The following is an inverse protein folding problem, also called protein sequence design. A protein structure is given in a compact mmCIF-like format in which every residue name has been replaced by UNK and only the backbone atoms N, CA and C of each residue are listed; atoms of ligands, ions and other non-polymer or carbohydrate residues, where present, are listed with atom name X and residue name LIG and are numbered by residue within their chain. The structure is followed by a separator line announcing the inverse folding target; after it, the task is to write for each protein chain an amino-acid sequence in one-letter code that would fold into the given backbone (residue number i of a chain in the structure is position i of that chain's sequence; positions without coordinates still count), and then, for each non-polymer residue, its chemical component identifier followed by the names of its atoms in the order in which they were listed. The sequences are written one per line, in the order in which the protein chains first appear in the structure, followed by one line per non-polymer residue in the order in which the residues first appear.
data_IF_380770868511
#
_entry.id   IF_380770868511
#
_cell.length_a   1.000
_cell.length_b   1.000
_cell.length_c   1.000
_cell.angle_alpha   90.00
_cell.angle_beta   90.00
_cell.angle_gamma   90.00
#
_symmetry.space_group_name_H-M   'P 1'
#
loop_
_entity.id
_entity.type
_entity.pdbx_description
1 polymer ?
#
# COMPACT_ATOMS: atom_id res chain seq x y z
N UNK A 1 0.44 5.27 -5.38
CA UNK A 1 0.49 4.06 -6.43
C UNK A 1 1.50 3.40 -6.60
N UNK A 2 2.38 3.50 -6.18
CA UNK A 2 3.80 2.34 -6.34
C UNK A 2 3.96 1.83 -5.85
N UNK A 3 3.95 2.09 -4.48
CA UNK A 3 4.33 1.43 -3.31
C UNK A 3 3.66 1.51 -1.57
N UNK A 4 2.45 1.16 -1.13
CA UNK A 4 1.42 1.97 -0.34
C UNK A 4 2.06 2.02 0.94
N UNK A 5 3.20 1.42 1.20
CA UNK A 5 4.10 1.84 2.69
C UNK A 5 4.58 2.91 2.79
N UNK A 6 5.04 3.14 1.17
CA UNK A 6 6.07 4.50 0.74
C UNK A 6 5.20 5.51 1.13
N UNK A 7 3.82 5.14 -0.01
CA UNK A 7 2.95 6.38 0.06
C UNK A 7 2.70 7.18 2.03
N UNK A 8 2.40 6.46 2.67
CA UNK A 8 1.95 6.72 4.31
C UNK A 8 3.25 6.67 4.74
N UNK A 9 4.52 6.72 4.66
CA UNK A 9 5.70 7.52 5.25
C UNK A 9 5.90 8.27 4.45
N UNK A 10 5.85 8.86 3.12
CA UNK A 10 5.87 10.18 2.94
C UNK A 10 4.66 10.82 2.90
N UNK A 11 3.62 10.60 3.28
CA UNK A 11 2.43 11.08 4.14
C UNK A 11 2.91 11.77 5.42
N UNK A 12 3.29 10.72 6.13
CA UNK A 12 3.25 11.35 7.39
C UNK A 12 4.67 12.23 7.49
N UNK A 13 5.94 11.88 6.76
CA UNK A 13 6.76 12.88 7.07
C UNK A 13 6.37 14.17 5.91
N UNK A 14 5.54 14.25 5.42
CA UNK A 14 5.37 15.83 4.76
C UNK A 14 4.19 16.15 5.59
N UNK A 15 3.39 15.46 6.13
CA UNK A 15 2.60 16.23 7.34
C UNK A 15 3.26 16.84 8.41
N UNK A 16 4.33 16.17 8.94
CA UNK A 16 5.02 17.01 10.19
C UNK A 16 5.81 17.47 9.62
N UNK A 17 6.28 18.13 8.66
CA UNK A 17 7.90 18.38 8.15
C UNK A 17 6.66 19.70 8.08
N UNK A 18 5.22 20.24 7.18
CA UNK A 18 4.89 21.07 7.00
C UNK A 18 4.33 21.90 8.67
N UNK A 19 4.24 20.83 9.25
CA UNK A 19 3.33 21.44 10.24
C UNK A 19 4.34 21.85 11.18
N UNK A 20 5.84 21.50 11.16
CA UNK A 20 6.79 22.21 11.89
C UNK A 20 7.17 23.43 11.05
N UNK A 21 7.42 23.54 9.66
CA UNK A 21 7.83 24.58 8.54
C UNK A 21 6.13 25.80 9.16
N UNK A 22 5.18 25.31 9.24
CA UNK A 22 4.21 26.33 9.72
C UNK A 22 4.09 26.99 11.01
N UNK A 23 4.74 25.90 12.09
CA UNK A 23 4.46 26.22 13.37
C UNK A 23 5.98 27.66 13.68
N UNK A 24 6.52 28.00 13.02
CA UNK A 24 7.46 28.83 12.72
C UNK A 24 7.24 30.22 12.20
N UNK A 25 6.03 30.08 11.86
CA UNK A 25 5.38 31.35 10.77
C UNK A 25 4.09 31.95 11.77
N UNK A 26 3.52 32.97 11.15
CA UNK A 26 2.13 33.77 12.04
C UNK A 26 1.03 33.40 11.49
N UNK A 27 0.77 31.81 10.57
CA UNK A 27 -0.52 31.46 10.52
C UNK A 27 -0.24 29.76 10.99
N UNK A 28 -2.06 29.33 11.84
CA UNK A 28 -1.86 28.27 12.16
C UNK A 28 -2.32 27.23 11.32
N UNK A 29 -1.87 25.92 11.49
CA UNK A 29 -2.20 24.72 10.88
C UNK A 29 -2.85 23.73 11.30
N UNK A 30 -3.65 23.31 11.22
CA UNK A 30 -5.04 22.04 11.50
C UNK A 30 -3.95 20.87 11.59
N UNK A 31 -2.71 20.48 12.69
CA UNK A 31 -2.09 19.15 12.45
C UNK A 31 -3.06 18.23 12.15
N UNK A 32 -4.12 17.52 12.97
CA UNK A 32 -5.07 16.41 12.65
C UNK A 32 -5.55 16.12 11.01
N UNK A 33 -5.83 17.37 10.79
CA UNK A 33 -6.59 17.09 9.28
C UNK A 33 -5.13 17.43 8.47
N UNK A 34 -4.00 17.90 8.53
CA UNK A 34 -2.78 17.27 7.76
C UNK A 34 -2.48 16.51 7.73
N UNK A 35 -2.49 15.49 8.65
CA UNK A 35 -2.27 13.64 9.01
C UNK A 35 -3.42 13.24 8.12
N UNK A 36 -4.74 13.90 8.64
CA UNK A 36 -6.10 12.78 7.99
C UNK A 36 -5.44 13.21 6.22
N UNK A 37 -4.91 14.76 5.43
CA UNK A 37 -5.06 14.57 4.31
C UNK A 37 -3.74 13.90 3.81
N UNK A 38 -3.10 13.40 4.30
CA UNK A 38 -1.49 12.71 4.15
C UNK A 38 -2.02 11.34 3.63
N UNK A 39 -2.77 11.18 5.02
CA UNK A 39 -3.43 9.51 4.97
C UNK A 39 -4.43 9.18 3.89
N UNK A 40 -5.10 10.23 3.46
CA UNK A 40 -6.57 9.92 2.62
C UNK A 40 -5.90 9.45 1.23
N UNK A 41 -4.65 10.13 0.79
CA UNK A 41 -3.87 9.21 -0.72
C UNK A 41 -4.23 8.22 -0.44
N UNK A 42 -4.01 7.08 1.06
CA UNK A 42 -4.44 5.39 0.63
C UNK A 42 -5.28 5.15 0.20
N UNK A 43 -6.20 5.81 0.07
CA UNK A 43 -7.29 5.18 -0.44
C UNK A 43 -7.22 4.39 -1.89
N UNK A 44 -6.85 5.69 -2.82
CA UNK A 44 -6.36 4.87 -3.94
C UNK A 44 -4.83 3.91 -3.88
N UNK A 45 -4.76 3.63 -3.51
CA UNK A 45 -3.60 2.12 -3.25
C UNK A 45 -3.36 1.32 -3.99
N UNK A 46 -5.22 0.43 -4.15
CA UNK A 46 -5.03 -0.50 -4.77
C UNK A 46 -4.71 0.02 -6.43
N UNK A 47 -5.31 0.97 -6.83
CA UNK A 47 -5.46 1.49 -8.31
C UNK A 47 -4.32 1.36 -8.79
N UNK A 48 -3.08 1.39 -8.67
CA UNK A 48 -1.76 1.12 -9.17
C UNK A 48 -0.95 0.30 -8.66
N UNK A 49 0.62 0.16 -9.05
CA UNK A 49 1.50 -1.04 -8.91
C UNK A 49 1.48 -1.76 -7.33
N UNK A 50 0.76 -0.86 -6.44
CA UNK A 50 0.89 -1.22 -5.05
C UNK A 50 -0.19 -2.11 -4.60
N UNK A 51 -1.56 -2.21 -6.16
CA UNK A 51 -2.26 -3.43 -5.99
C UNK A 51 -1.60 -4.80 -5.86
N UNK A 52 -2.01 -5.18 -4.73
CA UNK A 52 -1.77 -6.81 -4.22
C UNK A 52 -2.70 -7.73 -5.38
N UNK A 53 -4.00 -7.59 -4.66
CA UNK A 53 -5.16 -7.91 -5.78
C UNK A 53 -4.59 -8.39 -7.26
N UNK A 54 -4.52 -7.39 -7.91
CA UNK A 54 -4.21 -6.98 -9.13
C UNK A 54 -3.01 -7.65 -9.96
N UNK A 55 -2.01 -7.24 -9.07
CA UNK A 55 -0.77 -7.84 -9.45
C UNK A 55 -0.57 -9.10 -9.19
N UNK A 56 -1.43 -9.88 -8.32
CA UNK A 56 -1.48 -11.83 -8.04
C UNK A 56 -2.46 -12.26 -8.90
N UNK A 57 -3.09 -11.57 -9.69
CA UNK A 57 -3.73 -12.06 -11.25
C UNK A 57 -3.11 -12.10 -12.31
N UNK A 58 -2.05 -11.25 -12.11
CA UNK A 58 -1.26 -10.62 -13.76
C UNK A 58 0.04 -11.48 -12.96
N UNK A 59 0.19 -12.25 -12.16
CA UNK A 59 1.80 -13.05 -11.87
C UNK A 59 1.02 -14.59 -11.84
N UNK A 60 1.76 -15.37 -13.05
CA UNK A 60 1.92 -16.93 -13.53
C UNK A 60 2.53 -17.71 -12.60
N UNK A 61 1.43 -18.51 -12.16
CA UNK A 61 1.09 -19.83 -11.22
C UNK A 61 0.31 -19.30 -10.05
N UNK A 62 -0.40 -18.32 -9.93
CA UNK A 62 -1.43 -17.52 -9.44
C UNK A 62 -2.74 -18.81 -8.71
N UNK A 63 -2.67 -18.49 -7.64
CA UNK A 63 -4.33 -19.59 -7.02
C UNK A 63 -5.51 -19.85 -8.07
N UNK A 64 -5.27 -19.05 -8.94
CA UNK A 64 -7.03 -18.82 -9.79
C UNK A 64 -6.53 -19.43 -11.35
N UNK A 65 -4.88 -19.62 -11.73
CA UNK A 65 -4.48 -19.12 -13.35
C UNK A 65 -5.30 -20.58 -14.06
N UNK A 66 -5.74 -21.62 -13.61
CA UNK A 66 -6.32 -22.46 -14.24
C UNK A 66 -7.83 -22.75 -14.41
N UNK A 67 -8.41 -21.22 -13.70
CA UNK A 67 -9.92 -20.97 -13.64
C UNK A 67 -10.30 -20.02 -14.57
N UNK A 68 -8.90 -18.56 -14.72
CA UNK A 68 -9.57 -17.40 -15.65
C UNK A 68 -8.34 -17.15 -16.10
N UNK A 69 -7.30 -17.80 -16.35
CA UNK A 69 -5.88 -17.74 -17.33
C UNK A 69 -5.26 -16.26 -16.22
N UNK A 70 -4.05 -16.09 -16.28
CA UNK A 70 -3.44 -14.62 -16.07
C UNK A 70 -4.10 -13.57 -16.86
N UNK A 71 -4.71 -12.46 -15.80
CA UNK A 71 -5.45 -11.85 -16.02
C UNK A 71 -4.09 -10.12 -15.99
N UNK A 72 -4.15 -9.75 -17.42
CA UNK A 72 -2.93 -8.87 -17.39
C UNK A 72 -3.45 -7.34 -16.62
N UNK A 73 -2.12 -6.70 -16.52
CA UNK A 73 -2.31 -5.40 -15.78
C UNK A 73 -3.27 -4.08 -16.46
N UNK A 74 -3.35 -4.43 -17.97
CA UNK A 74 -4.41 -3.79 -18.76
C UNK A 74 -5.53 -4.09 -19.11
N UNK A 75 -5.98 -5.01 -18.65
CA UNK A 75 -7.37 -4.86 -17.83
C UNK A 75 -7.88 -4.44 -16.26
N UNK A 76 -7.16 -4.45 -15.53
CA UNK A 76 -7.23 -4.37 -14.03
C UNK A 76 -6.53 -2.94 -13.64
N UNK A 77 -5.54 -2.61 -13.49
CA UNK A 77 -4.65 -1.14 -12.61
C UNK A 77 -4.67 -0.19 -14.05
N UNK A 78 -4.57 -0.62 -15.30
CA UNK A 78 -3.99 0.05 -16.19
C UNK A 78 -5.39 0.33 -16.94
N UNK A 79 -6.62 -0.31 -16.31
CA UNK A 79 -7.65 -0.40 -17.44
C UNK A 79 -8.38 1.26 -17.54
N UNK A 80 -8.75 1.80 -18.35
CA UNK A 80 -9.80 2.81 -18.51
C UNK A 80 -10.41 3.32 -17.31
N UNK A 81 -11.58 2.18 -17.40
CA UNK A 81 -12.08 2.36 -16.24
C UNK A 81 -11.40 2.63 -14.37
N UNK A 82 -10.73 2.07 -14.34
CA UNK A 82 -9.71 2.20 -12.77
C UNK A 82 -8.75 3.59 -13.16
N UNK A 83 -7.97 4.36 -14.13
CA UNK A 83 -7.60 4.90 -14.37
C UNK A 83 -8.61 6.18 -14.30
N UNK A 84 -9.48 6.40 -14.53
CA UNK A 84 -10.52 7.84 -14.39
C UNK A 84 -10.63 7.26 -12.84
N UNK A 85 -11.30 6.78 -12.49
CA UNK A 85 -11.71 6.41 -10.78
C UNK A 85 -10.56 6.69 -9.91
N UNK A 86 -9.21 6.56 -10.10
CA UNK A 86 -8.24 6.74 -9.86
C UNK A 86 -7.72 8.50 -10.32
N UNK A 87 -8.02 9.28 -10.82
CA UNK A 87 -7.89 10.71 -11.34
C UNK A 87 -9.28 11.01 -10.42
N UNK A 88 -10.58 10.59 -10.41
CA UNK A 88 -11.64 11.32 -9.88
C UNK A 88 -11.20 11.14 -8.59
N UNK A 89 -10.91 10.24 -7.53
CA UNK A 89 -10.15 10.00 -6.71
C UNK A 89 -9.52 10.97 -6.05
N UNK A 90 -8.40 11.16 -6.83
CA UNK A 90 -7.48 12.59 -6.43
C UNK A 90 -7.64 13.56 -6.63
N UNK A 91 -8.67 14.32 -7.26
CA UNK A 91 -9.68 15.47 -7.89
C UNK A 91 -10.55 15.37 -6.38
N UNK A 92 -11.07 14.90 -5.96
CA UNK A 92 -11.94 14.66 -4.85
C UNK A 92 -10.96 15.21 -3.81
N UNK A 93 -9.75 14.76 -3.53
CA UNK A 93 -9.57 14.61 -2.05
C UNK A 93 -8.67 16.06 -1.88
N UNK A 94 -8.10 16.21 -3.33
CA UNK A 94 -7.74 17.85 -3.47
C UNK A 94 -8.53 18.91 -3.15
N UNK A 95 -9.57 18.31 -3.52
CA UNK A 95 -10.96 19.20 -3.49
C UNK A 95 -11.70 19.59 -1.87
N UNK A 96 -11.59 18.46 -1.64
CA UNK A 96 -12.67 18.04 -0.31
C UNK A 96 -11.41 18.17 1.01
N UNK A 97 -10.73 17.83 1.38
CA UNK A 97 -9.44 18.05 2.06
C UNK A 97 -8.98 19.54 2.69
N UNK A 98 -9.11 20.67 1.71
CA UNK A 98 -8.90 22.00 2.47
C UNK A 98 -10.58 22.23 2.21
N UNK A 99 -11.39 21.76 1.98
CA UNK A 99 -12.97 22.55 2.61
C UNK A 99 -12.82 22.03 4.16
N UNK A 100 -12.68 21.23 4.98
CA UNK A 100 -12.83 20.27 5.55
C UNK A 100 -11.64 21.56 7.11
N UNK A 101 -11.23 22.77 6.38
CA UNK A 101 -10.45 23.21 7.54
C UNK A 101 -11.42 23.54 8.51
N UNK A 102 -11.03 23.48 10.28
CA UNK A 102 -11.88 24.20 10.89
C UNK A 102 -11.91 25.43 10.88
N UNK A 103 -12.51 26.09 12.09
CA UNK A 103 -12.73 27.52 12.11
C UNK A 103 -11.46 27.81 12.72
N UNK A 104 -10.52 29.04 13.28
CA UNK A 104 -9.59 29.43 14.11
C UNK A 104 -9.34 29.34 15.05
N UNK A 105 -10.53 29.11 15.95
CA UNK A 105 -10.74 28.69 17.21
C UNK A 105 -10.83 27.05 17.70
N UNK A 106 -10.89 26.33 16.69
CA UNK A 106 -10.58 24.78 16.66
C UNK A 106 -9.35 24.20 16.00
N UNK A 107 -8.69 25.17 15.98
CA UNK A 107 -7.47 24.95 15.03
C UNK A 107 -6.40 24.15 16.10
N UNK A 108 -5.95 22.62 16.15
CA UNK A 108 -5.28 21.99 16.66
C UNK A 108 -3.62 22.09 16.10
N UNK A 109 -2.56 22.79 16.97
CA UNK A 109 -1.49 22.96 16.34
C UNK A 109 -0.53 21.38 16.66
N UNK A 110 0.41 21.25 15.83
CA UNK A 110 1.65 20.20 16.24
C UNK A 110 1.78 20.10 17.70
N UNK A 111 1.95 19.42 18.43
CA UNK A 111 2.72 19.03 20.10
C UNK A 111 4.41 19.61 19.76
N UNK A 112 4.78 20.56 20.19
CA UNK A 112 6.12 20.64 20.30
C UNK A 112 7.29 19.65 21.08
N UNK A 113 6.44 18.67 21.40
CA UNK A 113 7.25 17.45 21.71
C UNK A 113 7.39 16.99 20.46
N UNK A 114 6.88 16.59 19.37
CA UNK A 114 6.66 15.79 18.39
C UNK A 114 8.00 16.63 17.34
N UNK A 115 7.74 17.92 17.50
CA UNK A 115 8.98 18.81 17.02
C UNK A 115 10.56 18.19 17.19
N UNK A 116 10.83 17.82 18.14
CA UNK A 116 12.15 17.27 18.82
C UNK A 116 12.61 16.67 17.64
N UNK A 117 13.07 16.43 17.01
CA UNK A 117 14.02 15.67 16.37
C UNK A 117 15.09 15.03 16.59
N UNK A 118 14.98 13.46 17.04
CA UNK A 118 16.13 12.79 17.38
C UNK A 118 16.71 12.70 16.05
N UNK A 119 17.79 13.31 16.30
CA UNK A 119 18.79 13.40 14.84
C UNK A 119 19.62 11.89 15.09
N UNK A 120 20.01 10.77 14.22
CA UNK A 120 20.56 9.94 14.17
C UNK A 120 21.91 10.34 14.59
N UNK A 121 22.93 10.38 15.75
CA UNK A 121 23.91 10.47 15.81
C UNK A 121 25.40 10.05 15.40
N UNK A 122 25.33 9.95 14.25
CA UNK A 122 26.46 9.38 12.72
C UNK A 122 27.48 10.37 13.83
N UNK A 123 28.12 9.63 15.00
CA UNK A 123 29.66 9.69 15.41
C UNK A 123 30.71 9.40 13.87
N UNK A 124 31.33 10.74 13.54
CA UNK A 124 32.61 10.06 12.89
C UNK A 124 33.37 9.84 13.70
N UNK A 125 34.02 9.13 13.64
CA UNK A 125 34.95 8.54 14.21
C UNK A 125 36.35 9.22 13.36
N UNK A 126 37.29 9.70 13.91
CA UNK A 126 38.48 10.66 13.74
C UNK A 126 39.66 9.56 12.84
N UNK A 127 39.26 8.41 13.31
CA UNK A 127 40.39 7.36 12.45
C UNK A 127 39.16 5.86 12.46
N UNK A 128 38.95 5.68 10.97
CA UNK A 128 38.30 4.60 10.29
C UNK A 128 39.53 3.05 9.91
N UNK A 129 39.34 1.88 10.35
CA UNK A 129 39.91 0.89 9.98
C UNK A 129 39.49 0.62 8.58
N UNK A 130 39.99 -0.10 7.94
CA UNK A 130 39.49 -0.44 6.58
C UNK A 130 38.23 -0.95 6.36
N UNK A 131 37.39 -1.97 7.18
CA UNK A 131 36.19 -2.50 7.10
C UNK A 131 35.32 -1.19 7.56
N UNK A 132 35.78 -0.24 8.03
CA UNK A 132 34.84 1.15 8.42
C UNK A 132 34.85 1.80 7.24
N UNK A 133 35.98 1.69 6.98
CA UNK A 133 35.84 2.57 5.35
C UNK A 133 35.24 1.93 4.41
N UNK A 134 35.23 0.89 4.44
CA UNK A 134 34.13 -0.08 3.47
C UNK A 134 32.19 0.23 3.77
N UNK A 135 32.22 0.09 4.42
CA UNK A 135 30.95 0.11 5.48
C UNK A 135 30.58 1.92 5.40
N UNK A 136 31.29 2.34 5.15
CA UNK A 136 31.24 4.20 5.33
C UNK A 136 31.18 4.42 3.88
N UNK A 137 31.47 3.68 2.54
CA UNK A 137 31.83 4.02 1.51
C UNK A 137 30.39 3.72 0.62
N UNK A 138 30.02 4.82 -0.54
CA UNK A 138 28.83 4.70 -1.40
C UNK A 138 28.92 3.95 -2.35
N UNK A 139 29.85 3.32 -2.60
CA UNK A 139 30.31 2.59 -3.74
C UNK A 139 29.42 0.99 -3.64
N UNK A 140 29.83 0.63 -2.68
CA UNK A 140 29.11 -0.88 -2.44
C UNK A 140 27.58 -0.63 -2.27
N UNK A 141 26.75 0.59 -2.11
CA UNK A 141 25.36 0.14 -2.05
C UNK A 141 24.98 0.45 -3.26
N UNK A 142 25.69 1.29 -4.16
CA UNK A 142 25.47 1.87 -5.74
C UNK A 142 25.68 0.35 -6.36
N UNK A 143 26.85 -0.55 -6.24
CA UNK A 143 27.38 -1.56 -6.92
C UNK A 143 26.20 -2.70 -6.71
N UNK A 144 25.63 -3.05 -5.30
CA UNK A 144 25.22 -4.08 -5.12
C UNK A 144 22.94 -3.17 -5.73
N UNK A 145 23.19 -2.31 -5.78
CA UNK A 145 21.64 -1.45 -6.14
C UNK A 145 21.55 -1.79 -7.71
N UNK A 146 22.91 -1.74 -8.40
CA UNK A 146 22.96 -1.74 -9.88
C UNK A 146 22.81 -3.14 -10.06
N UNK A 147 23.57 -4.10 -9.61
CA UNK A 147 23.41 -5.71 -9.81
C UNK A 147 21.60 -5.82 -9.88
N UNK A 148 20.80 -5.61 -8.92
CA UNK A 148 19.82 -5.42 -9.50
C UNK A 148 18.78 -5.05 -10.28
N UNK A 149 18.95 -3.66 -11.05
CA UNK A 149 18.71 -2.99 -11.71
C UNK A 149 19.12 -3.66 -13.24
N UNK A 150 20.32 -4.38 -12.95
CA UNK A 150 20.73 -5.26 -14.30
C UNK A 150 19.99 -6.59 -14.23
N UNK A 151 19.64 -7.21 -13.61
CA UNK A 151 18.80 -8.06 -12.92
C UNK A 151 17.45 -8.23 -13.96
N UNK A 152 16.75 -7.00 -13.12
CA UNK A 152 15.41 -6.69 -13.65
C UNK A 152 15.80 -6.29 -14.82
N UNK A 153 16.48 -5.71 -15.75
CA UNK A 153 16.78 -5.46 -17.56
C UNK A 153 17.27 -6.62 -18.18
N UNK A 154 17.96 -7.24 -17.50
CA UNK A 154 17.69 -8.99 -18.39
C UNK A 154 16.49 -9.97 -18.23
N UNK A 155 15.74 -9.23 -16.84
CA UNK A 155 14.47 -10.15 -17.19
C UNK A 155 13.31 -9.86 -18.09
N UNK A 156 13.44 -8.52 -18.26
CA UNK A 156 12.39 -7.98 -19.37
C UNK A 156 12.92 -8.06 -20.86
N UNK A 157 14.39 -8.24 -20.94
CA UNK A 157 14.68 -8.67 -22.32
C UNK A 157 14.35 -9.91 -22.58
N UNK A 158 14.36 -11.04 -22.04
CA UNK A 158 14.20 -12.27 -21.88
C UNK A 158 12.55 -12.81 -21.79
N UNK A 159 11.87 -12.08 -20.94
CA UNK A 159 10.27 -11.88 -21.15
C UNK A 159 9.22 -11.17 -21.44
N UNK A 160 10.00 -10.06 -21.96
CA UNK A 160 9.56 -8.98 -22.31
C UNK A 160 8.84 -8.12 -21.15
N UNK A 161 8.47 -6.90 -21.13
CA UNK A 161 7.93 -5.99 -20.52
C UNK A 161 6.25 -6.60 -19.10
N UNK A 162 6.87 -6.70 -17.90
CA UNK A 162 5.80 -7.22 -17.30
C UNK A 162 5.69 -7.01 -15.66
N UNK A 163 4.89 -6.77 -14.74
CA UNK A 163 5.04 -5.88 -13.80
C UNK A 163 4.59 -7.27 -12.78
N UNK A 164 5.04 -7.15 -11.20
CA UNK A 164 4.92 -8.47 -10.43
C UNK A 164 5.44 -7.76 -9.34
N UNK A 165 4.63 -8.13 -8.00
CA UNK A 165 5.35 -7.96 -6.39
C UNK A 165 7.08 -8.14 -6.55
N UNK A 166 7.44 -9.05 -7.65
CA UNK A 166 8.94 -8.84 -6.81
C UNK A 166 9.68 -8.15 -7.60
N UNK A 167 9.02 -7.76 -9.13
CA UNK A 167 10.24 -6.47 -9.54
C UNK A 167 9.73 -5.23 -9.26
N UNK A 168 8.39 -4.82 -8.49
CA UNK A 168 8.00 -4.16 -7.60
C UNK A 168 9.07 -4.09 -6.36
N UNK A 169 9.22 -4.55 -5.67
CA UNK A 169 10.01 -5.17 -4.61
C UNK A 169 11.94 -4.50 -4.87
N UNK A 170 12.06 -5.58 -5.51
CA UNK A 170 13.35 -5.79 -6.38
C UNK A 170 13.78 -3.98 -6.51
N UNK A 171 12.57 -3.55 -7.31
CA UNK A 171 12.90 -2.15 -7.82
C UNK A 171 13.49 -1.13 -6.22
N UNK A 172 12.36 -1.20 -5.62
CA UNK A 172 12.52 -0.12 -4.65
C UNK A 172 13.84 -0.76 -3.78
N UNK A 173 14.17 -2.37 -3.24
CA UNK A 173 15.47 -2.60 -3.03
C UNK A 173 16.18 -1.61 -3.64
N UNK A 174 16.60 -1.95 -4.97
CA UNK A 174 17.54 -1.06 -5.86
C UNK A 174 17.71 0.25 -5.36
N UNK A 175 16.80 0.86 -5.51
CA UNK A 175 16.68 2.45 -5.40
C UNK A 175 16.77 3.05 -3.92
N UNK A 176 16.65 1.93 -2.91
CA UNK A 176 16.75 2.24 -2.05
C UNK A 176 18.60 1.92 -0.93
N UNK A 177 18.47 1.56 -2.22
CA UNK A 177 20.80 1.01 -2.14
C UNK A 177 21.21 2.40 -2.80
N UNK A 178 20.81 2.97 -3.96
CA UNK A 178 21.23 3.55 -4.30
C UNK A 178 21.52 5.00 -4.20
N UNK A 179 20.36 5.30 -3.53
CA UNK A 179 20.24 6.47 -2.42
C UNK A 179 20.57 6.77 -1.02
N UNK A 180 20.88 5.84 -0.93
CA UNK A 180 21.58 5.68 0.98
C UNK A 180 22.94 6.15 0.28
N UNK A 181 23.59 6.87 1.54
CA UNK A 181 24.90 7.73 1.60
C UNK A 181 26.08 6.31 1.73
N UNK A 182 25.26 4.86 2.36
CA UNK A 182 26.68 4.21 2.71
C UNK A 182 25.98 3.27 3.16
N UNK A 183 26.35 1.79 3.10
CA UNK A 183 25.88 0.57 3.91
C UNK A 183 25.34 1.38 5.65
N UNK A 184 26.25 1.78 6.19
CA UNK A 184 25.63 1.81 7.64
C UNK A 184 24.38 2.64 7.70
N UNK A 185 24.46 3.67 6.56
CA UNK A 185 23.21 4.47 6.10
C UNK A 185 21.95 4.31 5.74
N UNK A 186 22.35 2.81 5.37
CA UNK A 186 21.31 2.29 4.92
C UNK A 186 20.69 1.00 5.70
N UNK A 187 21.19 0.66 6.23
CA UNK A 187 21.11 -0.09 8.01
C UNK A 187 20.54 1.13 8.64
N UNK A 188 20.79 2.01 8.94
CA UNK A 188 20.16 2.68 9.75
C UNK A 188 19.16 2.87 9.44
N UNK A 189 18.63 3.38 7.93
CA UNK A 189 17.30 3.69 7.49
C UNK A 189 15.92 2.45 8.03
N UNK A 190 16.75 1.37 7.25
CA UNK A 190 15.87 0.13 7.72
C UNK A 190 15.44 -0.23 9.18
N UNK A 191 16.32 0.18 9.95
CA UNK A 191 16.54 0.19 11.83
C UNK A 191 15.80 1.01 12.25
N UNK A 192 15.30 2.33 11.53
CA UNK A 192 14.38 3.46 11.71
C UNK A 192 13.27 3.01 11.31
N UNK A 193 13.06 2.28 10.08
CA UNK A 193 11.39 2.10 9.62
C UNK A 193 11.08 0.67 10.06
N UNK A 194 12.31 -0.31 10.34
CA UNK A 194 11.63 -1.29 11.27
C UNK A 194 11.42 -0.97 12.58
N UNK A 195 11.23 0.14 13.20
CA UNK A 195 10.61 0.69 14.16
C UNK A 195 9.37 1.19 14.33
N UNK A 196 9.08 1.55 13.24
CA UNK A 196 7.41 2.09 12.76
C UNK A 196 6.75 1.35 12.38
N UNK A 197 7.17 -0.15 12.16
CA UNK A 197 6.19 -1.27 11.46
C UNK A 197 6.19 -2.08 12.79
N UNK A 198 6.39 -1.86 14.08
CA UNK A 198 6.38 -2.30 15.13
C UNK A 198 4.97 -3.19 15.35
N UNK A 199 3.89 -1.79 15.59
CA UNK A 199 2.83 -1.91 15.65
C UNK A 199 1.86 -2.94 15.06
N UNK A 200 2.38 -2.57 13.50
CA UNK A 200 1.45 -3.54 12.36
C UNK A 200 2.02 -4.94 12.79
N UNK A 201 3.58 -5.11 12.75
CA UNK A 201 3.83 -6.86 13.34
C UNK A 201 3.29 -7.32 14.35
N UNK A 202 2.57 -6.47 15.26
CA UNK A 202 2.47 -7.03 16.68
C UNK A 202 0.87 -7.37 16.41
N UNK A 203 -0.07 -6.52 15.62
CA UNK A 203 -1.27 -6.92 15.23
C UNK A 203 -1.41 -8.15 14.00
N UNK A 204 -0.22 -8.26 13.55
CA UNK A 204 -0.46 -9.78 12.48
C UNK A 204 -1.10 -10.87 12.99
N UNK A 205 -0.54 -11.08 13.95
CA UNK A 205 -1.16 -12.46 14.56
C UNK A 205 -2.76 -12.81 15.10
N UNK A 206 -3.19 -11.41 15.75
CA UNK A 206 -4.44 -11.30 15.99
C UNK A 206 -5.39 -11.22 14.64
N UNK A 207 -5.10 -10.80 13.84
CA UNK A 207 -6.07 -10.88 12.62
C UNK A 207 -5.50 -11.83 11.48
N UNK A 208 -4.45 -12.23 11.64
CA UNK A 208 -4.48 -14.15 10.78
C UNK A 208 -5.09 -14.81 11.96
N UNK A 209 -5.35 -14.72 13.11
CA UNK A 209 -6.27 -15.83 13.76
C UNK A 209 -7.86 -15.87 13.63
N UNK A 210 -8.16 -14.28 13.50
CA UNK A 210 -9.46 -14.08 12.59
C UNK A 210 -9.31 -14.29 11.31
N UNK A 211 -8.89 -14.12 10.20
CA UNK A 211 -8.79 -14.94 8.54
C UNK A 211 -8.75 -16.03 9.06
N UNK A 212 -7.96 -17.06 10.02
CA UNK A 212 -8.06 -18.53 9.99
C UNK A 212 -9.30 -19.02 10.36
N UNK A 213 -10.24 -18.39 11.26
CA UNK A 213 -11.34 -18.31 11.81
C UNK A 213 -12.42 -18.45 10.75
N UNK A 214 -12.50 -16.87 10.35
CA UNK A 214 -13.37 -17.01 8.99
C UNK A 214 -13.34 -18.24 8.03
N UNK A 215 -11.88 -17.88 7.46
CA UNK A 215 -11.69 -19.25 6.45
C UNK A 215 -12.44 -20.82 6.45
N UNK A 216 -11.69 -21.16 7.69
CA UNK A 216 -12.18 -22.59 8.62
C UNK A 216 -13.51 -22.75 8.61
N UNK A 217 -14.01 -22.02 8.97
CA UNK A 217 -15.71 -22.14 9.58
C UNK A 217 -16.53 -21.51 8.69
N UNK A 218 -16.12 -21.60 6.92
CA UNK A 218 -16.87 -21.30 6.26
C UNK A 218 -17.47 -19.87 6.11
N UNK A 219 -17.58 -19.13 6.91
CA UNK A 219 -18.35 -17.68 7.69
C UNK A 219 -18.03 -16.81 6.16
N UNK A 220 -16.96 -16.89 5.55
CA UNK A 220 -16.73 -16.02 4.11
C UNK A 220 -17.27 -16.76 3.19
N UNK A 221 -17.29 -17.92 3.02
CA UNK A 221 -18.27 -18.34 2.12
C UNK A 221 -19.85 -17.50 2.07
N UNK A 222 -20.57 -18.22 3.39
CA UNK A 222 -21.51 -17.72 4.24
C UNK A 222 -22.12 -16.21 3.44
N UNK A 223 -21.17 -15.34 3.91
CA UNK A 223 -20.88 -13.74 3.79
C UNK A 223 -21.00 -13.63 2.17
N UNK A 224 -20.43 -14.11 0.91
CA UNK A 224 -20.28 -14.24 -0.05
C UNK A 224 -21.45 -14.43 -0.81
N UNK A 225 -21.76 -16.11 -0.71
CA UNK A 225 -22.98 -16.38 -1.36
C UNK A 225 -24.07 -15.34 -0.78
N UNK A 226 -24.15 -14.66 0.21
CA UNK A 226 -25.21 -14.11 0.42
C UNK A 226 -25.77 -12.64 -0.67
N UNK A 227 -24.18 -12.14 -0.56
CA UNK A 227 -24.04 -10.96 -1.55
C UNK A 227 -24.05 -11.30 -2.82
N UNK A 228 -24.15 -12.56 -3.20
CA UNK A 228 -23.99 -13.21 -5.03
C UNK A 228 -25.40 -13.49 -4.97
N UNK A 229 -26.64 -14.16 -3.80
CA UNK A 229 -27.49 -14.26 -4.40
C UNK A 229 -28.52 -13.17 -4.51
N UNK A 230 -28.18 -11.90 -4.19
CA UNK A 230 -28.70 -11.05 -4.77
C UNK A 230 -27.88 -9.97 -6.14
N UNK A 231 -26.64 -10.39 -6.62
CA UNK A 231 -26.60 -10.01 -7.68
C UNK A 231 -26.93 -10.03 -9.06
N UNK A 232 -26.61 -9.22 -9.95
CA UNK A 232 -26.87 -9.42 -11.27
C UNK A 232 -25.74 -9.29 -12.09
N UNK A 233 -25.49 -9.29 -13.27
CA UNK A 233 -24.21 -9.24 -14.42
C UNK A 233 -23.78 -7.72 -14.05
N UNK A 234 -24.73 -7.24 -14.12
CA UNK A 234 -24.77 -5.36 -14.24
C UNK A 234 -24.37 -4.70 -12.42
N UNK A 235 -24.77 -5.79 -11.37
CA UNK A 235 -24.58 -5.24 -10.28
C UNK A 235 -23.52 -5.93 -9.88
N UNK A 236 -22.74 -6.79 -10.26
CA UNK A 236 -21.51 -7.69 -9.50
C UNK A 236 -20.47 -6.85 -8.94
N UNK A 237 -20.10 -5.82 -9.94
CA UNK A 237 -19.16 -5.31 -9.49
C UNK A 237 -18.97 -4.60 -8.60
N UNK A 238 -20.97 -3.96 -8.15
CA UNK A 238 -20.92 -2.98 -6.91
C UNK A 238 -21.20 -4.18 -5.44
N UNK A 239 -20.81 -5.43 -6.02
CA UNK A 239 -21.12 -6.35 -4.80
C UNK A 239 -20.22 -6.97 -4.43
N UNK A 240 -19.20 -6.68 -5.11
CA UNK A 240 -17.92 -7.33 -5.21
C UNK A 240 -16.80 -5.88 -4.18
N UNK A 241 -17.46 -4.92 -4.69
CA UNK A 241 -17.19 -3.67 -3.73
C UNK A 241 -17.44 -3.80 -2.24
N UNK A 242 -18.60 -3.81 -2.11
CA UNK A 242 -19.25 -4.05 -0.95
C UNK A 242 -18.98 -5.09 0.08
N UNK A 243 -18.77 -6.03 -0.53
CA UNK A 243 -18.08 -7.61 0.22
C UNK A 243 -16.70 -7.42 0.32
N UNK A 244 -16.22 -6.81 -0.47
CA UNK A 244 -14.32 -6.43 -0.35
C UNK A 244 -14.53 -5.63 0.72
N UNK A 245 -14.89 -4.61 0.66
CA UNK A 245 -15.00 -3.27 1.85
C UNK A 245 -15.61 -4.54 3.33
N UNK A 246 -16.69 -5.14 3.26
CA UNK A 246 -16.78 -5.50 4.39
C UNK A 246 -15.61 -7.07 4.93
N UNK A 247 -15.51 -7.47 4.12
CA UNK A 247 -14.27 -8.69 4.33
C UNK A 247 -13.20 -8.05 4.87
N UNK A 248 -12.53 -7.07 4.56
CA UNK A 248 -11.45 -5.72 4.75
C UNK A 248 -11.49 -5.66 6.49
N UNK A 249 -12.57 -5.95 6.89
CA UNK A 249 -12.66 -5.30 8.22
C UNK A 249 -12.13 -6.44 9.07
N UNK A 250 -12.06 -7.83 8.56
CA UNK A 250 -11.74 -8.95 9.35
C UNK A 250 -9.91 -9.08 8.74
N UNK A 251 -10.14 -8.99 7.54
CA UNK A 251 -8.90 -9.07 6.49
C UNK A 251 -7.80 -8.40 5.67
N UNK A 252 -7.24 -7.36 6.88
CA UNK A 252 -6.51 -6.22 6.35
C UNK A 252 -5.38 -6.06 5.42
N UNK A 253 -5.36 -7.41 4.77
CA UNK A 253 -4.36 -7.71 3.75
C UNK A 253 -5.10 -8.23 1.78
N UNK A 254 -4.80 -7.55 1.35
CA UNK A 254 -5.77 -7.01 -0.05
C UNK A 254 -5.17 -8.63 -0.71
N UNK A 255 -3.78 -9.26 -1.04
CA UNK A 255 -3.40 -10.61 -0.81
C UNK A 255 -4.14 -11.94 0.00
N UNK A 256 -4.47 -11.26 1.30
CA UNK A 256 -4.99 -12.65 2.31
C UNK A 256 -6.70 -12.79 2.00
N UNK A 257 -7.30 -11.16 1.93
CA UNK A 257 -8.39 -11.29 1.02
C UNK A 257 -8.66 -11.91 0.11
N UNK A 258 -7.91 -11.63 -1.03
CA UNK A 258 -7.92 -12.00 -2.27
C UNK A 258 -7.95 -13.79 -2.12
N UNK A 259 -6.78 -14.37 -1.39
CA UNK A 259 -6.64 -15.62 -1.32
C UNK A 259 -8.39 -16.35 -0.54
N UNK A 260 -8.74 -15.47 0.23
CA UNK A 260 -9.96 -16.20 0.57
C UNK A 260 -11.42 -16.20 -0.21
N UNK A 261 -11.31 -14.88 -0.40
CA UNK A 261 -12.79 -14.27 -1.16
C UNK A 261 -12.81 -14.30 -2.97
N UNK A 262 -11.77 -14.31 -3.38
CA UNK A 262 -11.34 -14.49 -4.69
C UNK A 262 -11.96 -15.96 -5.60
N UNK A 263 -11.80 -16.82 -5.01
CA UNK A 263 -12.22 -18.01 -5.28
C UNK A 263 -13.87 -18.18 -6.04
N UNK A 264 -14.36 -17.54 -4.57
CA UNK A 264 -16.09 -17.42 -4.92
C UNK A 264 -16.20 -16.11 -5.78
N UNK A 265 -15.93 -15.73 -5.42
CA UNK A 265 -16.40 -14.37 -6.51
C UNK A 265 -16.28 -14.46 -7.89
N UNK A 266 -15.08 -15.02 -8.09
CA UNK A 266 -14.26 -15.23 -9.95
C UNK A 266 -15.89 -16.64 -10.03
N UNK A 267 -16.27 -17.25 -9.51
CA UNK A 267 -17.47 -18.69 -9.54
C UNK A 267 -18.31 -17.61 -9.73
N UNK A 268 -18.72 -16.61 -9.38
CA UNK A 268 -19.89 -15.85 -9.16
C UNK A 268 -19.86 -15.07 -10.92
N UNK A 269 -18.45 -14.74 -11.12
CA UNK A 269 -18.14 -13.58 -12.06
C UNK A 269 -18.42 -14.96 -13.49
N UNK A 270 -17.83 -15.96 -13.54
CA UNK A 270 -18.00 -17.27 -14.66
C UNK A 270 -19.26 -17.41 -14.52
N UNK A 271 -19.93 -17.25 -13.09
CA UNK A 271 -21.70 -18.02 -14.00
C UNK A 271 -22.51 -17.12 -14.57
N UNK A 272 -21.96 -15.89 -14.04
CA UNK A 272 -23.01 -14.47 -14.68
C UNK A 272 -22.74 -14.18 -16.17
N UNK A 273 -21.40 -14.69 -16.46
CA UNK A 273 -20.67 -14.25 -17.47
C UNK A 273 -20.20 -12.88 -17.46
N UNK A 274 -20.13 -12.90 -16.49
CA UNK A 274 -18.96 -11.08 -16.40
C UNK A 274 -17.47 -11.51 -16.14
N UNK A 275 -16.54 -10.08 -17.19
CA UNK A 275 -15.40 -10.28 -16.83
C UNK A 275 -14.76 -10.63 -15.30
N UNK A 276 -13.76 -11.43 -15.22
CA UNK A 276 -13.00 -11.58 -14.13
C UNK A 276 -12.50 -10.38 -13.61
N UNK A 277 -11.91 -9.54 -14.12
CA UNK A 277 -10.84 -8.04 -14.13
C UNK A 277 -12.06 -7.75 -13.15
N UNK A 278 -13.21 -7.24 -13.24
CA UNK A 278 -14.48 -6.91 -13.09
C UNK A 278 -14.44 -6.91 -11.22
N UNK A 279 -14.71 -8.05 -10.99
CA UNK A 279 -15.07 -8.56 -9.61
C UNK A 279 -13.27 -8.71 -9.23
N UNK A 280 -11.97 -8.82 -9.43
CA UNK A 280 -10.89 -8.83 -8.97
C UNK A 280 -10.55 -6.87 -8.72
N UNK A 281 -11.25 -5.89 -9.23
CA UNK A 281 -11.05 -4.81 -8.78
C UNK A 281 -11.96 -4.28 -7.93
N UNK A 282 -13.23 -4.72 -8.16
CA UNK A 282 -14.28 -4.68 -7.36
C UNK A 282 -13.82 -4.66 -5.72
N UNK A 283 -13.10 -6.28 -5.82
CA UNK A 283 -12.54 -6.24 -4.22
C UNK A 283 -11.85 -5.33 -3.79
N UNK A 284 -10.71 -5.37 -5.15
CA UNK A 284 -9.84 -4.26 -4.58
C UNK A 284 -10.09 -2.65 -4.47
N UNK A 285 -11.23 -1.98 -4.38
CA UNK A 285 -11.82 -1.00 -3.86
C UNK A 285 -12.56 -0.87 -3.22
N UNK A 286 -13.30 -1.93 -2.80
CA UNK A 286 -13.75 -2.26 -1.34
C UNK A 286 -12.32 -2.17 -0.33
N UNK A 287 -11.67 -3.24 -0.45
CA UNK A 287 -10.42 -3.27 0.42
C UNK A 287 -9.73 -1.71 0.44
N UNK A 288 -9.56 -1.15 -0.34
CA UNK A 288 -8.96 0.53 -0.74
C UNK A 288 -9.32 1.53 0.11
N UNK A 289 -11.20 1.35 0.21
CA UNK A 289 -11.83 2.03 0.86
C UNK A 289 -11.82 1.84 2.49
N UNK A 290 -12.28 0.67 2.65
CA UNK A 290 -12.71 -0.10 4.09
C UNK A 290 -11.38 0.75 5.09
N UNK A 291 -10.05 0.25 4.61
CA UNK A 291 -8.76 1.21 5.37
C UNK A 291 -8.74 2.57 5.56
N UNK A 292 -9.92 2.90 5.20
CA UNK A 292 -9.76 4.43 6.12
C UNK A 292 -10.62 4.31 6.95
N UNK A 293 -10.90 3.27 7.12
CA UNK A 293 -11.63 3.21 8.85
C UNK A 293 -11.54 2.38 9.75
N UNK A 294 -10.49 0.98 9.33
CA UNK A 294 -10.24 -0.18 9.61
C UNK A 294 -9.24 0.42 10.35
N UNK A 295 -9.20 -0.44 11.41
CA UNK A 295 -8.31 -0.29 12.81
C UNK A 295 -7.21 -0.40 12.75
N UNK A 296 -6.54 -1.74 12.12
CA UNK A 296 -5.55 -2.22 11.59
C UNK A 296 -4.55 -1.20 11.01
N UNK A 297 -5.02 -0.16 9.95
CA UNK A 297 -4.82 0.85 9.35
C UNK A 297 -4.72 2.31 10.11
N UNK A 298 -5.85 2.27 10.90
CA UNK A 298 -6.03 3.91 11.35
C UNK A 298 -5.15 4.17 12.87
N UNK A 299 -5.44 2.78 13.54
CA UNK A 299 -4.29 3.52 14.86
C UNK A 299 -3.15 3.17 15.03
N UNK A 300 -2.08 2.44 14.37
CA UNK A 300 -0.90 2.15 14.65
C UNK A 300 -0.16 3.61 14.12
#
# INVERSE_FOLDING_TARGET
LGAWSFGLIIGAIVARSVAIECSKKPFKVHYPLLVASAYSGFVIWHMGYSSSTALFVATPGHLLESRVGVIPVTETILSSTNITLALMGLLLITVICPLMKPNEEDVIEIDPDLIKDKKPTIQKKASMNMVERFENHRSLNIFLGLIIIIYIGITYNQNGFYLNLDIVSWTFLSLGLILASSPIHFISLINNAAGTVGSIILQYPFYSGIMGIMATTGLMQVITDWIISIATPETLGFFAFLSGGLVNMFIPSGGGQWAVQGPVMIEAALSLGVNPSVVVMGIAYGDQWSNMIQPFWTIP
#
